data_IF_822406063745
#
_entry.id   IF_822406063745
#
_cell.length_a   1.000
_cell.length_b   1.000
_cell.length_c   1.000
_cell.angle_alpha   90.00
_cell.angle_beta   90.00
_cell.angle_gamma   90.00
#
_symmetry.space_group_name_H-M   'P 1'
#
loop_
_entity.id
_entity.type
_entity.pdbx_description
1 polymer ?
#
# COMPACT_ATOMS: atom_id res chain seq x y z
N UNK A 1 -42.42 -32.69 48.49
CA UNK A 1 -42.39 -33.07 47.62
C UNK A 1 -42.62 -32.62 46.34
N UNK A 2 -43.82 -32.47 45.92
CA UNK A 2 -44.00 -31.85 44.82
C UNK A 2 -43.67 -30.95 44.24
N UNK A 3 -43.63 -29.73 45.62
CA UNK A 3 -43.56 -28.30 45.71
C UNK A 3 -41.67 -28.24 45.05
N UNK A 4 -40.96 -29.26 45.66
CA UNK A 4 -39.59 -29.14 45.68
C UNK A 4 -39.12 -29.67 44.09
N UNK A 5 -39.92 -30.47 43.33
CA UNK A 5 -39.90 -31.37 42.16
C UNK A 5 -40.14 -29.46 41.35
N UNK A 6 -41.29 -28.83 41.08
CA UNK A 6 -41.88 -27.98 40.81
C UNK A 6 -40.48 -26.79 40.36
N UNK A 7 -39.71 -26.55 41.87
CA UNK A 7 -38.67 -25.53 41.97
C UNK A 7 -37.56 -26.15 41.00
N UNK A 8 -37.31 -27.60 41.30
CA UNK A 8 -36.06 -27.89 40.73
C UNK A 8 -36.30 -27.80 39.02
N UNK A 9 -37.78 -27.98 38.41
CA UNK A 9 -38.38 -28.34 37.18
C UNK A 9 -37.89 -26.52 36.87
N UNK A 10 -38.65 -25.57 37.32
CA UNK A 10 -38.47 -24.11 37.05
C UNK A 10 -36.90 -23.72 36.82
N UNK A 11 -36.17 -23.96 37.62
CA UNK A 11 -34.04 -24.01 38.05
C UNK A 11 -33.78 -24.60 36.63
N UNK A 12 -34.51 -25.69 36.44
CA UNK A 12 -33.72 -26.69 34.95
C UNK A 12 -34.29 -25.36 33.45
N UNK A 13 -35.27 -25.42 33.57
CA UNK A 13 -35.95 -24.58 32.28
C UNK A 13 -35.24 -22.87 32.42
N UNK A 14 -35.30 -22.71 33.27
CA UNK A 14 -34.17 -20.92 33.35
C UNK A 14 -32.51 -21.22 33.12
N UNK A 15 -32.05 -22.24 33.32
CA UNK A 15 -30.98 -22.88 32.72
C UNK A 15 -30.70 -23.25 31.21
N UNK A 16 -31.83 -23.62 31.01
CA UNK A 16 -31.83 -24.22 29.15
C UNK A 16 -31.96 -22.78 28.45
N UNK A 17 -32.56 -21.84 28.88
CA UNK A 17 -32.79 -20.42 28.51
C UNK A 17 -31.58 -19.72 28.43
N UNK A 18 -31.01 -19.80 29.24
CA UNK A 18 -29.56 -19.13 29.51
C UNK A 18 -28.15 -19.58 28.13
N UNK A 19 -28.39 -20.89 28.19
CA UNK A 19 -27.54 -21.62 26.89
C UNK A 19 -28.11 -21.48 25.66
N UNK A 20 -29.39 -20.77 25.38
CA UNK A 20 -29.91 -20.82 24.11
C UNK A 20 -29.41 -19.91 23.17
N UNK A 21 -28.92 -18.26 23.88
CA UNK A 21 -28.54 -17.31 23.13
C UNK A 21 -27.28 -17.14 22.36
N UNK A 22 -26.17 -17.91 22.12
CA UNK A 22 -25.21 -17.67 21.97
C UNK A 22 -24.94 -17.47 20.57
N UNK A 23 -25.70 -18.09 19.61
CA UNK A 23 -26.06 -17.94 18.37
C UNK A 23 -26.75 -16.60 18.14
N UNK A 24 -27.29 -15.79 19.01
CA UNK A 24 -27.76 -14.95 18.99
C UNK A 24 -26.71 -13.38 19.14
N UNK A 25 -25.40 -13.94 19.61
CA UNK A 25 -24.77 -12.63 19.68
C UNK A 25 -23.62 -12.44 18.39
N UNK A 26 -23.30 -13.29 18.29
CA UNK A 26 -22.91 -13.13 16.66
C UNK A 26 -23.31 -12.89 15.67
N UNK A 27 -24.10 -11.46 15.25
CA UNK A 27 -24.78 -11.02 14.22
C UNK A 27 -24.10 -10.59 13.65
N UNK A 28 -23.86 -11.07 11.95
CA UNK A 28 -22.56 -9.93 11.19
C UNK A 28 -23.16 -8.72 10.77
N UNK A 29 -21.50 -7.98 10.59
CA UNK A 29 -22.58 -6.49 10.65
C UNK A 29 -22.89 -6.58 8.85
N UNK A 30 -24.42 -6.43 9.32
CA UNK A 30 -25.26 -6.06 8.04
C UNK A 30 -24.55 -5.21 6.75
N UNK A 31 -24.06 -4.25 7.21
CA UNK A 31 -23.56 -3.07 6.22
C UNK A 31 -21.76 -3.78 5.76
N UNK A 32 -21.23 -4.47 5.94
CA UNK A 32 -20.28 -4.67 5.80
C UNK A 32 -19.96 -6.01 5.33
N UNK A 33 -19.41 -6.42 3.83
CA UNK A 33 -19.03 -7.74 3.40
C UNK A 33 -17.91 -8.44 4.30
N UNK A 34 -17.67 -9.32 4.19
CA UNK A 34 -16.85 -9.96 5.30
C UNK A 34 -15.68 -10.24 4.32
N UNK A 35 -14.06 -10.13 4.47
CA UNK A 35 -12.81 -10.27 3.63
C UNK A 35 -12.75 -11.57 3.09
N UNK A 36 -13.49 -12.68 3.51
CA UNK A 36 -13.54 -13.67 3.00
C UNK A 36 -14.42 -13.79 1.69
N UNK A 37 -15.53 -12.82 1.62
CA UNK A 37 -16.63 -13.05 0.57
C UNK A 37 -16.34 -12.03 -0.91
N UNK A 38 -15.71 -10.85 0.19
CA UNK A 38 -14.85 -9.76 -0.55
C UNK A 38 -13.87 -10.98 -1.75
N UNK A 39 -12.54 -11.28 -0.94
CA UNK A 39 -11.59 -11.68 -1.64
C UNK A 39 -11.99 -12.92 -2.65
N UNK A 40 -12.96 -13.60 -2.15
CA UNK A 40 -12.77 -15.07 -3.09
C UNK A 40 -13.60 -14.68 -4.33
N UNK A 41 -14.07 -13.71 -4.65
CA UNK A 41 -15.45 -13.34 -5.41
C UNK A 41 -14.37 -12.76 -6.79
N UNK A 42 -13.70 -12.64 -7.41
CA UNK A 42 -12.98 -11.64 -8.29
C UNK A 42 -13.84 -10.56 -8.60
N UNK A 43 -15.01 -10.38 -9.00
CA UNK A 43 -16.03 -9.18 -9.34
C UNK A 43 -15.79 -7.75 -7.65
N UNK A 44 -16.44 -8.73 -6.34
CA UNK A 44 -15.97 -7.98 -5.58
C UNK A 44 -14.50 -7.74 -5.25
N UNK A 45 -13.48 -8.15 -5.24
CA UNK A 45 -11.78 -8.21 -5.32
C UNK A 45 -11.39 -7.20 -6.29
N UNK A 46 -11.89 -6.73 -7.64
CA UNK A 46 -11.85 -5.63 -7.81
C UNK A 46 -12.02 -4.60 -7.37
N UNK A 47 -12.87 -4.14 -6.55
CA UNK A 47 -13.20 -2.69 -5.45
C UNK A 47 -11.90 -2.95 -4.83
N UNK A 48 -10.71 -3.69 -4.59
CA UNK A 48 -10.02 -3.23 -3.66
C UNK A 48 -8.65 -2.80 -4.35
N UNK A 49 -8.75 -2.36 -5.75
CA UNK A 49 -7.90 -2.53 -6.65
C UNK A 49 -8.05 -0.89 -7.01
N UNK A 50 -9.66 -0.55 -7.40
CA UNK A 50 -10.12 0.99 -7.01
C UNK A 50 -9.83 1.77 -6.00
N UNK A 51 -9.98 1.12 -4.59
CA UNK A 51 -9.86 1.83 -3.24
C UNK A 51 -8.27 2.14 -3.29
N UNK A 52 -7.36 1.40 -3.43
CA UNK A 52 -6.02 1.86 -3.53
C UNK A 52 -5.95 3.38 -4.72
N UNK A 53 -6.68 3.17 -5.83
CA UNK A 53 -6.31 4.31 -6.67
C UNK A 53 -6.90 5.05 -6.75
N UNK A 54 -8.23 4.93 -5.67
CA UNK A 54 -9.11 6.49 -5.07
C UNK A 54 -7.68 7.22 -4.11
N UNK A 55 -6.93 6.86 -3.45
CA UNK A 55 -5.61 7.90 -2.81
C UNK A 55 -4.75 8.64 -3.48
N UNK A 56 -4.59 8.01 -4.85
CA UNK A 56 -4.17 9.03 -5.73
C UNK A 56 -4.99 9.83 -6.11
N UNK A 57 -6.12 9.58 -6.66
CA UNK A 57 -6.99 10.95 -7.23
C UNK A 57 -7.66 11.53 -6.21
N UNK A 58 -7.51 11.51 -4.69
CA UNK A 58 -7.85 12.21 -3.89
C UNK A 58 -7.59 13.95 -3.88
N UNK A 59 -8.52 15.57 -3.48
CA UNK A 59 -7.83 16.65 -3.88
C UNK A 59 -6.30 16.64 -3.01
N UNK A 60 -6.08 16.45 -2.33
CA UNK A 60 -5.23 16.80 -1.19
C UNK A 60 -3.70 15.53 -1.60
N UNK A 61 -4.00 14.92 -2.29
CA UNK A 61 -3.29 13.50 -2.34
C UNK A 61 -2.24 13.78 -3.77
N UNK A 62 -1.76 12.58 -4.09
CA UNK A 62 -0.95 12.16 -5.28
C UNK A 62 -1.06 13.08 -6.03
N UNK A 63 -2.25 13.12 -6.99
CA UNK A 63 -2.52 14.64 -7.93
C UNK A 63 -2.46 15.74 -7.15
N UNK A 64 -3.13 16.30 -6.69
CA UNK A 64 -3.18 17.58 -6.17
C UNK A 64 -1.91 18.63 -5.13
N UNK A 65 -1.39 17.82 -4.40
CA UNK A 65 0.09 18.05 -3.68
C UNK A 65 1.42 17.13 -3.64
N UNK A 66 1.47 16.27 -3.91
CA UNK A 66 2.43 15.24 -4.30
C UNK A 66 3.25 15.93 -5.83
N UNK A 67 2.23 16.10 -6.78
CA UNK A 67 2.94 16.69 -8.49
C UNK A 67 3.30 18.12 -8.42
N UNK A 68 2.66 18.62 -7.30
CA UNK A 68 3.01 20.01 -7.72
C UNK A 68 4.22 20.64 -6.46
N UNK A 69 3.96 19.87 -5.09
CA UNK A 69 4.94 20.38 -4.15
C UNK A 69 6.27 19.93 -4.06
N UNK A 70 6.42 18.64 -4.55
CA UNK A 70 7.61 18.05 -3.97
C UNK A 70 8.69 17.53 -5.07
N UNK A 71 9.68 17.63 -5.11
CA UNK A 71 10.60 17.66 -6.52
C UNK A 71 10.61 18.36 -7.48
N UNK A 72 9.94 19.59 -7.41
CA UNK A 72 9.65 20.50 -8.41
C UNK A 72 10.84 21.54 -8.25
N UNK A 73 11.02 22.65 -8.66
CA UNK A 73 11.75 23.78 -8.68
C UNK A 73 13.26 23.64 -8.66
N UNK A 74 13.36 23.01 -9.68
CA UNK A 74 15.20 22.17 -9.92
C UNK A 74 15.67 23.75 -11.08
N UNK A 75 16.79 23.01 -11.35
CA UNK A 75 17.78 24.07 -12.61
C UNK A 75 16.50 23.87 -13.62
N UNK A 76 15.45 23.03 -14.34
CA UNK A 76 15.39 22.95 -15.39
C UNK A 76 13.41 23.82 -15.28
N UNK A 77 13.26 24.11 -14.21
CA UNK A 77 12.11 24.28 -13.77
C UNK A 77 12.03 25.37 -12.74
N UNK A 78 10.69 26.56 -12.49
CA UNK A 78 10.82 27.26 -11.74
C UNK A 78 9.42 27.42 -11.25
N UNK A 79 9.09 27.45 -9.94
CA UNK A 79 7.68 28.08 -9.47
C UNK A 79 7.54 29.36 -9.59
N UNK A 80 6.08 29.89 -10.58
CA UNK A 80 5.69 31.03 -10.60
C UNK A 80 5.29 31.58 -9.32
N UNK A 81 6.09 32.65 -9.06
CA UNK A 81 6.68 33.43 -7.33
C UNK A 81 7.54 32.32 -6.48
N UNK A 82 8.63 32.23 -7.19
CA UNK A 82 9.71 32.05 -6.31
C UNK A 82 10.13 32.67 -5.68
N UNK A 83 9.75 34.01 -5.83
CA UNK A 83 10.37 35.28 -4.53
C UNK A 83 9.33 34.90 -2.97
N UNK A 84 8.02 34.68 -3.22
CA UNK A 84 7.12 34.10 -2.20
C UNK A 84 7.44 33.29 -1.34
N UNK A 85 7.82 33.82 0.33
CA UNK A 85 8.39 32.67 1.11
C UNK A 85 6.91 32.64 2.38
N UNK A 86 6.59 33.29 2.31
CA UNK A 86 5.22 33.42 3.31
C UNK A 86 3.90 32.27 2.98
N UNK A 87 3.93 31.77 1.72
CA UNK A 87 3.00 30.64 1.98
C UNK A 87 3.92 29.39 1.92
N UNK A 88 3.03 28.42 2.63
CA UNK A 88 3.24 27.09 3.12
C UNK A 88 3.39 26.05 1.97
N UNK A 89 2.39 26.82 0.71
CA UNK A 89 3.45 26.14 -0.25
C UNK A 89 4.40 26.50 -1.28
N UNK A 90 4.81 27.49 -0.85
CA UNK A 90 6.25 28.06 -1.63
C UNK A 90 6.95 27.88 -0.93
N UNK A 91 7.38 27.85 0.53
CA UNK A 91 8.34 26.79 1.01
C UNK A 91 8.61 26.11 1.00
N UNK A 92 7.22 24.50 1.10
CA UNK A 92 7.93 23.55 0.48
C UNK A 92 8.42 23.36 -0.88
N UNK A 93 8.20 23.61 -1.78
CA UNK A 93 9.10 24.05 -3.04
C UNK A 93 10.07 24.19 -2.93
N UNK A 94 10.18 25.48 -2.41
CA UNK A 94 11.70 26.12 -2.15
C UNK A 94 12.71 25.21 -0.82
N UNK A 95 12.26 24.01 -0.70
CA UNK A 95 12.99 22.92 -0.10
C UNK A 95 13.05 23.74 1.46
N UNK A 96 12.54 24.75 1.82
CA UNK A 96 12.48 25.70 2.90
C UNK A 96 11.14 25.15 4.08
N UNK A 97 10.58 23.97 4.20
CA UNK A 97 9.51 24.07 5.19
C UNK A 97 10.11 24.03 6.41
N UNK A 98 8.86 23.79 7.39
CA UNK A 98 8.73 23.40 8.79
C UNK A 98 8.23 22.58 9.43
N UNK A 99 7.89 22.09 10.38
CA UNK A 99 7.31 21.49 11.16
C UNK A 99 5.53 21.74 11.10
N UNK A 100 5.60 23.25 10.98
CA UNK A 100 3.84 23.48 11.03
C UNK A 100 3.30 23.89 9.43
N UNK A 101 4.02 23.35 8.73
CA UNK A 101 3.77 23.63 7.28
C UNK A 101 2.11 23.08 6.92
N UNK A 102 1.42 23.98 6.75
CA UNK A 102 0.08 23.52 6.16
C UNK A 102 0.09 22.24 5.11
N UNK A 103 0.75 22.25 4.39
CA UNK A 103 0.54 21.29 2.83
C UNK A 103 1.47 20.08 3.53
N UNK A 104 1.88 19.96 4.67
CA UNK A 104 2.40 18.61 5.34
C UNK A 104 2.01 18.36 6.96
N UNK A 105 1.47 18.94 7.23
CA UNK A 105 0.48 19.19 8.43
C UNK A 105 -0.90 18.89 8.47
N UNK A 106 -1.83 18.01 8.19
CA UNK A 106 -3.15 17.98 8.10
C UNK A 106 -3.26 16.50 7.72
N UNK A 107 -4.60 15.92 8.12
CA UNK A 107 -5.56 14.72 8.14
C UNK A 107 -5.82 14.18 7.04
N UNK A 108 -5.39 14.83 6.00
CA UNK A 108 -5.97 14.68 4.30
C UNK A 108 -4.44 15.37 3.23
N UNK A 109 -3.45 15.14 3.79
CA UNK A 109 -2.30 15.75 2.82
C UNK A 109 -1.42 14.43 1.81
N UNK A 110 -0.84 14.38 1.39
CA UNK A 110 0.17 14.08 0.63
C UNK A 110 0.46 12.75 1.23
N UNK A 111 1.29 12.91 2.32
CA UNK A 111 1.20 11.43 3.44
C UNK A 111 0.69 10.79 4.29
N UNK A 112 -0.56 11.49 4.33
CA UNK A 112 -1.81 10.80 5.11
C UNK A 112 -2.10 9.92 4.18
N UNK A 113 -2.47 10.14 2.97
CA UNK A 113 -2.86 9.34 1.80
C UNK A 113 -2.34 8.72 0.89
N UNK A 114 -1.14 8.90 0.96
CA UNK A 114 -0.05 7.58 0.97
C UNK A 114 0.19 6.40 1.64
N UNK A 115 -0.35 6.58 3.21
CA UNK A 115 -0.25 5.58 4.01
C UNK A 115 -1.57 5.13 3.81
N UNK A 116 -2.81 5.74 3.75
CA UNK A 116 -3.95 5.03 3.19
C UNK A 116 -4.13 4.22 1.90
N UNK A 117 -3.72 4.51 1.43
CA UNK A 117 -3.13 3.71 -0.01
C UNK A 117 -2.31 2.65 0.00
N UNK A 118 -1.02 2.46 1.09
CA UNK A 118 -0.68 1.52 1.68
C UNK A 118 -1.24 0.38 2.58
N UNK A 119 -2.10 1.32 3.41
CA UNK A 119 -2.96 0.29 4.19
C UNK A 119 -4.11 -0.55 3.48
N UNK A 120 -4.77 0.14 2.47
CA UNK A 120 -5.52 -0.51 1.65
C UNK A 120 -4.98 -1.73 0.75
N UNK A 121 -3.49 -1.76 0.36
CA UNK A 121 -3.18 -2.64 -0.58
C UNK A 121 -2.54 -4.10 0.74
N UNK A 122 -2.20 -3.47 1.57
CA UNK A 122 -2.03 -4.27 2.86
C UNK A 122 -3.06 -5.08 3.05
N UNK A 123 -4.29 -4.51 3.31
CA UNK A 123 -5.73 -5.54 3.68
C UNK A 123 -6.30 -6.47 2.20
N UNK A 124 -5.47 -5.63 1.17
CA UNK A 124 -6.30 -6.44 0.19
C UNK A 124 -5.37 -7.65 -0.08
N UNK A 125 -3.57 -7.27 -0.13
CA UNK A 125 -3.09 -8.54 -0.14
C UNK A 125 -3.20 -9.77 1.24
N UNK A 126 -3.47 -9.39 1.98
CA UNK A 126 -3.96 -10.26 3.31
C UNK A 126 -4.92 -11.15 2.44
N UNK A 127 -6.45 -10.24 2.41
CA UNK A 127 -7.11 -11.29 1.90
C UNK A 127 -7.10 -11.74 0.75
N UNK A 128 -6.97 -11.25 -0.39
CA UNK A 128 -5.98 -12.18 -1.42
C UNK A 128 -5.47 -13.29 -1.38
N UNK A 129 -4.26 -13.34 -0.46
CA UNK A 129 -3.51 -14.48 0.03
C UNK A 129 -4.59 -15.28 0.66
N UNK A 130 -4.84 -14.92 1.45
CA UNK A 130 -6.17 -15.67 2.36
C UNK A 130 -6.86 -16.55 1.91
N UNK A 131 -7.39 -15.56 1.30
CA UNK A 131 -9.32 -16.60 0.75
C UNK A 131 -9.48 -16.37 -0.93
N UNK A 132 -8.32 -15.33 -1.54
CA UNK A 132 -8.25 -16.09 -2.92
C UNK A 132 -7.62 -17.23 -3.28
N UNK A 133 -8.62 -17.93 -4.34
CA UNK A 133 -8.01 -18.79 -4.84
C UNK A 133 -6.69 -18.57 -5.93
N UNK A 134 -5.86 -17.71 -5.49
CA UNK A 134 -4.46 -17.17 -6.72
C UNK A 134 -4.03 -18.15 -7.24
N UNK A 135 -3.61 -19.10 -6.72
CA UNK A 135 -3.77 -20.13 -7.79
C UNK A 135 -3.93 -21.29 -8.92
N UNK A 136 -5.64 -20.93 -8.63
CA UNK A 136 -6.41 -21.60 -10.10
C UNK A 136 -7.20 -20.28 -10.39
N UNK A 137 -7.07 -19.16 -9.82
CA UNK A 137 -8.24 -18.11 -10.74
C UNK A 137 -7.26 -17.18 -11.38
N UNK A 138 -6.86 -17.26 -12.37
CA UNK A 138 -6.20 -15.88 -13.19
C UNK A 138 -6.67 -14.49 -13.00
N UNK A 139 -8.13 -14.34 -12.86
CA UNK A 139 -8.49 -12.89 -12.18
C UNK A 139 -7.84 -12.45 -11.01
N UNK A 140 -8.50 -13.50 -10.19
CA UNK A 140 -7.87 -12.85 -8.49
C UNK A 140 -6.18 -12.79 -8.51
N UNK A 141 -5.39 -13.60 -9.00
CA UNK A 141 -3.63 -13.67 -9.46
C UNK A 141 -3.67 -12.15 -10.36
N UNK A 142 -4.28 -12.30 -11.14
CA UNK A 142 -3.94 -10.68 -11.80
C UNK A 142 -4.39 -9.29 -10.71
N UNK A 143 -5.31 -9.92 -10.30
CA UNK A 143 -5.39 -8.68 -8.66
C UNK A 143 -4.31 -8.13 -7.64
N UNK A 144 -4.04 -9.36 -7.31
CA UNK A 144 -3.34 -9.64 -6.15
C UNK A 144 -1.82 -8.95 -6.85
N UNK A 145 -1.31 -8.98 -7.96
CA UNK A 145 -0.11 -8.59 -8.90
C UNK A 145 -0.46 -7.15 -9.02
N UNK A 146 -1.60 -6.59 -9.12
CA UNK A 146 -2.12 -4.92 -9.50
C UNK A 146 -1.74 -4.22 -7.95
N UNK A 147 -2.08 -5.25 -7.02
CA UNK A 147 -2.38 -4.37 -5.69
C UNK A 147 -0.77 -4.67 -5.53
N UNK A 148 0.15 -5.51 -5.34
CA UNK A 148 1.26 -5.18 -5.44
C UNK A 148 2.12 -4.02 -5.49
N UNK A 149 1.84 -4.12 -6.87
CA UNK A 149 2.73 -3.29 -7.76
C UNK A 149 1.92 -1.62 -7.25
N UNK A 150 0.63 -1.66 -7.00
CA UNK A 150 0.68 -0.12 -6.30
C UNK A 150 0.85 0.01 -5.07
N UNK A 151 1.05 -0.77 -4.29
CA UNK A 151 1.91 -0.67 -3.08
C UNK A 151 3.32 -0.30 -3.24
N UNK A 152 3.76 -0.94 -4.02
CA UNK A 152 5.27 -0.18 -4.54
C UNK A 152 5.21 1.35 -5.15
N UNK A 153 4.25 1.32 -5.96
CA UNK A 153 4.09 2.75 -6.39
C UNK A 153 4.56 3.95 -5.71
N UNK A 154 3.34 3.37 -4.81
CA UNK A 154 3.00 4.63 -3.06
C UNK A 154 4.38 4.50 -2.64
N UNK A 155 4.90 3.50 -2.30
CA UNK A 155 6.11 3.86 -1.71
C UNK A 155 7.06 4.09 -1.97
N UNK A 156 7.74 3.67 -3.47
CA UNK A 156 8.49 4.37 -4.14
C UNK A 156 8.57 5.84 -4.13
N UNK A 157 7.21 6.43 -4.67
CA UNK A 157 7.12 8.14 -4.55
C UNK A 157 7.08 8.59 -3.19
N UNK A 158 6.83 8.43 -1.93
CA UNK A 158 6.83 8.57 -0.51
C UNK A 158 8.18 8.36 -0.48
N UNK A 159 9.57 7.22 -0.14
CA UNK A 159 10.79 7.37 -0.29
C UNK A 159 11.41 8.53 -0.95
N UNK A 160 10.89 9.17 -2.18
CA UNK A 160 11.43 10.06 -2.53
C UNK A 160 11.30 11.24 -2.33
N UNK A 161 10.33 11.45 -1.38
CA UNK A 161 10.07 12.91 -0.91
C UNK A 161 10.12 13.04 0.92
N UNK A 162 10.35 11.93 1.08
CA UNK A 162 10.87 11.86 2.45
C UNK A 162 11.77 10.95 3.25
N UNK A 163 12.36 10.39 1.92
CA UNK A 163 13.82 9.13 2.33
C UNK A 163 13.06 7.82 3.28
N UNK A 164 13.61 7.80 4.51
CA UNK A 164 13.05 7.00 5.57
C UNK A 164 12.25 6.88 5.80
N UNK A 165 11.05 5.88 6.09
CA UNK A 165 9.74 6.12 6.74
C UNK A 165 9.56 4.73 7.32
N UNK A 166 8.46 5.09 8.22
CA UNK A 166 7.30 3.47 8.56
C UNK A 166 7.54 3.21 7.32
N UNK A 167 8.19 1.45 7.68
CA UNK A 167 7.67 0.28 6.99
C UNK A 167 6.53 -0.26 6.94
N UNK A 168 5.12 -0.44 6.57
CA UNK A 168 4.00 -1.21 6.66
C UNK A 168 3.65 -2.19 5.65
N UNK A 169 3.73 -3.32 5.60
CA UNK A 169 3.93 -4.35 4.72
C UNK A 169 2.65 -5.52 5.23
N UNK A 170 1.61 -5.07 6.63
CA UNK A 170 0.71 -5.65 6.87
C UNK A 170 -0.29 -4.66 7.29
N UNK A 171 -1.46 -4.93 7.76
CA UNK A 171 -2.49 -4.20 8.15
C UNK A 171 -2.32 -3.52 9.53
N UNK A 172 -2.65 -2.29 9.97
CA UNK A 172 -2.54 -1.82 11.30
C UNK A 172 -2.99 -2.61 11.96
N UNK A 173 -2.34 -2.71 13.03
CA UNK A 173 -2.96 -3.37 14.66
C UNK A 173 -2.57 -2.15 15.61
N UNK A 174 -3.48 -2.78 16.80
CA UNK A 174 -3.11 -1.88 18.11
C UNK A 174 -1.54 -1.63 18.58
N UNK A 175 -0.97 -2.52 18.26
CA UNK A 175 0.29 -2.67 18.51
C UNK A 175 1.65 -2.26 17.83
N UNK A 176 0.82 -2.01 16.02
CA UNK A 176 1.82 -1.15 15.07
C UNK A 176 1.02 -0.06 14.76
N UNK A 177 0.36 0.66 15.47
CA UNK A 177 -0.13 2.07 15.57
C UNK A 177 1.53 3.31 15.40
N UNK A 178 2.09 2.88 16.36
CA UNK A 178 3.70 3.99 16.67
C UNK A 178 4.76 2.69 16.04
N UNK A 179 4.80 3.17 14.66
CA UNK A 179 6.36 2.87 14.07
C UNK A 179 7.19 4.02 14.06
N UNK A 180 8.37 3.44 14.42
CA UNK A 180 9.45 4.29 13.85
C UNK A 180 9.85 4.27 12.20
N UNK A 181 10.57 4.99 11.90
CA UNK A 181 11.32 5.25 10.34
C UNK A 181 11.86 4.23 10.00
N UNK A 182 11.89 3.10 9.09
CA UNK A 182 13.00 1.85 8.89
C UNK A 182 14.15 2.72 8.01
N UNK A 183 15.15 1.76 8.06
CA UNK A 183 16.26 1.76 6.88
C UNK A 183 15.25 1.35 5.04
N UNK A 184 15.61 2.20 4.84
CA UNK A 184 14.68 2.52 2.91
C UNK A 184 15.39 0.85 2.49
N UNK A 185 16.39 0.58 2.95
CA UNK A 185 16.84 -0.51 2.22
C UNK A 185 16.16 -1.90 2.13
N UNK A 186 15.51 -1.96 3.21
CA UNK A 186 14.11 -2.78 4.27
C UNK A 186 13.51 -2.94 2.82
N UNK A 187 12.56 -1.48 2.73
CA UNK A 187 11.64 -0.99 1.89
C UNK A 187 11.78 -1.60 0.54
N UNK A 188 13.44 -1.28 0.03
CA UNK A 188 13.48 -1.62 -1.73
C UNK A 188 13.09 -2.83 -1.90
N UNK A 189 13.80 -3.55 -0.81
CA UNK A 189 14.10 -4.97 -0.82
C UNK A 189 12.54 -5.55 -1.24
N UNK A 190 11.80 -5.34 0.10
CA UNK A 190 9.92 -5.99 -0.10
C UNK A 190 9.51 -5.51 -1.05
N UNK A 191 9.78 -4.26 -1.86
CA UNK A 191 9.51 -3.79 -3.21
C UNK A 191 9.93 -4.23 -4.28
N UNK A 192 11.04 -4.88 -4.44
CA UNK A 192 11.80 -5.71 -5.42
C UNK A 192 10.78 -7.01 -5.57
N UNK A 193 10.99 -7.73 -4.10
CA UNK A 193 10.24 -9.00 -4.22
C UNK A 193 8.32 -8.81 -4.37
N UNK A 194 7.76 -8.21 -4.27
CA UNK A 194 6.42 -8.00 -4.08
C UNK A 194 6.31 -7.39 -5.81
N UNK A 195 7.12 -6.83 -6.18
CA UNK A 195 6.87 -6.92 -8.07
C UNK A 195 7.52 -7.56 -8.61
N UNK A 196 8.89 -8.65 -8.27
CA UNK A 196 9.08 -9.55 -8.70
C UNK A 196 8.24 -11.30 -9.01
N UNK A 197 6.80 -11.20 -7.82
CA UNK A 197 6.02 -11.97 -7.42
C UNK A 197 4.69 -11.35 -8.23
N UNK A 198 4.26 -9.67 -8.10
CA UNK A 198 3.56 -9.60 -9.51
C UNK A 198 3.86 -9.67 -10.59
N UNK A 199 5.06 -9.79 -11.18
CA UNK A 199 5.16 -10.29 -12.59
C UNK A 199 4.93 -11.52 -13.27
N UNK A 200 5.03 -12.58 -12.01
CA UNK A 200 4.20 -13.81 -12.75
C UNK A 200 3.02 -13.76 -12.68
N UNK A 201 2.13 -13.44 -11.78
CA UNK A 201 0.47 -13.21 -11.43
C UNK A 201 -0.01 -12.25 -12.55
N UNK A 202 0.63 -10.94 -13.24
CA UNK A 202 0.09 -10.36 -14.30
C UNK A 202 0.42 -10.77 -15.71
N UNK A 203 -0.94 -10.32 -16.48
CA UNK A 203 -0.93 -10.47 -17.61
C UNK A 203 0.16 -9.39 -18.92
N UNK A 204 0.72 -9.84 -19.76
CA UNK A 204 1.34 -8.80 -20.70
C UNK A 204 0.54 -7.92 -21.28
N UNK A 205 0.81 -6.70 -21.68
CA UNK A 205 -0.38 -5.97 -22.59
C UNK A 205 -0.85 -6.36 -23.49
N UNK A 206 -2.14 -6.41 -23.80
CA UNK A 206 -3.50 -7.30 -24.33
C UNK A 206 -3.14 -8.52 -24.71
N UNK A 207 -2.69 -9.69 -23.12
CA UNK A 207 -3.23 -11.06 -23.48
C UNK A 207 -3.84 -11.26 -22.59
N UNK A 208 -4.86 -10.53 -21.46
CA UNK A 208 -6.11 -10.68 -21.46
C UNK A 208 -7.26 -9.77 -21.19
N UNK A 209 -8.49 -9.79 -20.61
CA UNK A 209 -9.43 -9.09 -20.42
C UNK A 209 -9.10 -7.43 -20.14
N UNK A 210 -8.53 -7.70 -18.89
CA UNK A 210 -8.13 -6.61 -17.73
C UNK A 210 -6.92 -5.71 -18.53
N UNK A 211 -5.96 -6.00 -19.13
CA UNK A 211 -5.04 -5.59 -19.60
C UNK A 211 -5.28 -4.77 -21.32
N UNK A 212 -6.57 -4.72 -21.47
CA UNK A 212 -6.50 -3.93 -23.05
C UNK A 212 -6.80 -2.82 -23.28
N UNK A 213 -6.73 -1.69 -21.82
CA UNK A 213 -6.17 -0.76 -21.95
C UNK A 213 -4.99 0.09 -21.37
N UNK A 214 -4.07 0.54 -21.07
CA UNK A 214 -3.50 1.64 -20.31
C UNK A 214 -4.16 1.44 -18.83
N UNK A 215 -5.12 1.57 -18.27
CA UNK A 215 -5.73 2.04 -17.41
C UNK A 215 -5.67 0.88 -16.05
N UNK A 216 -5.42 -0.31 -16.61
CA UNK A 216 -4.61 -1.22 -15.19
C UNK A 216 -3.30 -1.94 -15.38
N UNK A 217 -2.55 -2.31 -14.23
CA UNK A 217 -1.11 -2.73 -14.10
C UNK A 217 -1.20 -3.92 -15.19
N UNK A 218 0.02 -3.77 -15.73
CA UNK A 218 -0.04 -4.77 -16.80
C UNK A 218 1.78 -5.77 -16.80
N UNK A 219 1.97 -6.63 -16.93
CA UNK A 219 3.92 -7.24 -17.01
C UNK A 219 4.35 -6.12 -17.44
N UNK A 220 4.21 -5.65 -18.49
CA UNK A 220 5.82 -4.52 -18.58
C UNK A 220 5.36 -3.11 -17.75
N UNK A 221 4.39 -3.08 -17.21
CA UNK A 221 4.50 -1.87 -16.03
C UNK A 221 5.24 -2.52 -14.96
N UNK A 222 5.24 -3.47 -14.27
CA UNK A 222 5.48 -4.00 -13.67
C UNK A 222 6.77 -4.17 -13.40
N UNK A 223 7.57 -4.52 -14.61
CA UNK A 223 8.68 -5.13 -14.68
C UNK A 223 9.90 -3.64 -14.64
N UNK A 224 9.11 -2.88 -15.76
CA UNK A 224 9.52 -1.55 -15.53
C UNK A 224 9.73 -0.53 -14.00
N UNK A 225 8.47 -0.69 -13.63
CA UNK A 225 8.72 0.16 -12.18
C UNK A 225 9.75 -0.85 -11.43
N UNK A 226 10.15 -2.20 -11.34
CA UNK A 226 11.20 -3.00 -11.13
C UNK A 226 12.20 -2.53 -11.45
N UNK A 227 12.62 -2.43 -12.70
CA UNK A 227 13.96 -1.88 -13.10
C UNK A 227 14.07 -0.17 -12.49
N UNK A 228 13.28 0.42 -12.39
CA UNK A 228 13.16 2.27 -11.96
C UNK A 228 13.50 1.35 -10.43
N UNK A 229 13.13 0.80 -9.93
CA UNK A 229 13.35 0.65 -8.25
C UNK A 229 14.71 0.28 -8.31
N UNK A 230 14.85 -0.59 -8.39
CA UNK A 230 16.36 -1.75 -9.11
C UNK A 230 17.46 -0.33 -9.13
N UNK A 231 17.40 0.54 -9.50
CA UNK A 231 18.36 1.40 -10.59
C UNK A 231 18.11 2.60 -9.14
N UNK A 232 17.33 2.90 -8.80
CA UNK A 232 17.25 3.91 -7.27
C UNK A 232 17.78 3.30 -6.27
N UNK A 233 17.75 1.90 -5.74
CA UNK A 233 18.45 1.28 -4.50
C UNK A 233 19.73 0.77 -5.10
N UNK A 234 20.34 0.78 -5.85
CA UNK A 234 21.95 0.60 -6.03
C UNK A 234 22.70 2.15 -6.24
N UNK A 235 21.64 3.20 -6.19
CA UNK A 235 22.24 4.60 -6.22
C UNK A 235 22.44 5.22 -4.82
N UNK A 236 23.46 5.58 -5.00
CA UNK A 236 23.90 7.11 -3.58
C UNK A 236 22.50 7.56 -3.27
N UNK A 237 22.54 7.79 -2.11
CA UNK A 237 21.82 8.38 -1.33
C UNK A 237 21.99 9.03 0.54
N UNK A 238 20.87 10.25 0.37
CA UNK A 238 21.03 10.86 1.74
C UNK A 238 20.89 9.76 2.91
N UNK A 239 21.46 9.48 3.95
CA UNK A 239 21.06 8.42 5.09
C UNK A 239 20.68 8.99 6.38
N UNK A 240 20.14 8.61 7.01
CA UNK A 240 19.90 9.22 8.30
C UNK A 240 21.03 9.39 9.23
N UNK A 241 22.00 8.95 8.88
CA UNK A 241 23.19 9.60 9.69
C UNK A 241 23.97 10.86 8.77
N UNK A 242 23.30 11.29 8.04
CA UNK A 242 24.16 12.50 6.97
C UNK A 242 24.86 12.47 5.92
N UNK A 243 24.74 11.54 5.98
CA UNK A 243 25.90 11.09 4.57
C UNK A 243 25.31 10.05 3.73
N UNK A 244 26.29 10.49 2.55
CA UNK A 244 25.60 10.13 0.64
C UNK A 244 26.55 8.99 0.55
N UNK A 245 26.03 8.41 0.62
CA UNK A 245 26.06 6.57 0.40
C UNK A 245 24.88 5.60 -0.45
N UNK A 246 26.09 4.66 -1.09
CA UNK A 246 24.98 3.66 -1.53
C UNK A 246 25.18 2.24 -0.20
N UNK A 247 23.24 1.73 -0.32
CA UNK A 247 22.96 0.81 0.55
C UNK A 247 24.43 -0.13 0.96
N UNK A 248 24.16 -0.33 2.24
CA UNK A 248 25.64 -1.53 2.72
C UNK A 248 25.06 -2.92 3.18
N UNK A 249 23.69 -3.25 2.30
CA UNK A 249 22.96 -4.27 2.58
C UNK A 249 23.56 -5.06 0.91
N UNK A 250 23.70 -6.33 1.69
CA UNK A 250 24.15 -7.53 0.01
C UNK A 250 23.21 -7.46 -0.66
N UNK A 251 21.95 -7.81 -0.40
CA UNK A 251 21.32 -7.72 -1.43
C UNK A 251 20.37 -6.68 -2.50
N UNK A 252 20.87 -5.23 -2.09
CA UNK A 252 21.43 -4.08 -2.92
C UNK A 252 22.52 -3.37 -3.33
N UNK A 253 23.67 -4.62 -3.17
CA UNK A 253 24.58 -4.39 -3.99
C UNK A 253 24.29 -3.86 -5.57
N UNK A 254 24.95 -2.64 -6.13
CA UNK A 254 25.35 -2.93 -8.12
C UNK A 254 24.98 -3.29 -8.94
N UNK A 255 26.14 -4.42 -8.45
CA UNK A 255 25.86 -5.91 -9.17
C UNK A 255 24.73 -6.50 -9.99
N UNK A 256 23.56 -6.80 -8.35
CA UNK A 256 22.61 -7.42 -8.40
C UNK A 256 21.48 -6.28 -8.92
N UNK A 257 21.26 -5.28 -8.25
CA UNK A 257 20.48 -4.30 -8.86
C UNK A 257 20.68 -4.16 -10.53
N UNK A 258 21.37 -3.63 -10.99
CA UNK A 258 21.99 -3.46 -12.62
C UNK A 258 21.69 -4.99 -13.34
N UNK A 259 21.99 -6.43 -12.45
CA UNK A 259 21.46 -7.58 -13.07
C UNK A 259 19.80 -7.43 -13.16
N UNK A 260 18.95 -6.84 -12.26
CA UNK A 260 17.47 -6.76 -12.18
C UNK A 260 17.42 -5.76 -13.27
N UNK A 261 17.74 -4.61 -13.16
CA UNK A 261 17.48 -3.62 -14.62
C UNK A 261 17.38 -4.24 -15.89
N UNK A 262 18.62 -4.85 -16.33
CA UNK A 262 18.93 -5.27 -17.17
C UNK A 262 18.19 -6.49 -18.04
N UNK A 263 17.23 -7.37 -17.04
CA UNK A 263 16.85 -8.71 -17.14
C UNK A 263 15.41 -7.93 -17.37
N UNK A 264 14.38 -6.88 -16.38
CA UNK A 264 13.56 -6.36 -16.51
C UNK A 264 13.31 -5.12 -18.19
N UNK A 265 14.30 -4.78 -18.36
CA UNK A 265 14.60 -4.16 -19.67
C UNK A 265 14.67 -4.95 -20.96
N UNK A 266 15.21 -6.13 -20.77
CA UNK A 266 15.18 -6.86 -21.89
C UNK A 266 14.31 -7.47 -22.20
N UNK A 267 13.42 -7.76 -21.04
CA UNK A 267 11.92 -8.71 -21.29
C UNK A 267 10.90 -8.13 -21.55
N UNK A 268 11.03 -6.84 -21.76
CA UNK A 268 9.86 -5.80 -21.94
C UNK A 268 10.32 -5.21 -23.86
#
# INVERSE_FOLDING_TARGET
MKKLLYSILAGFSLLVVLSACEDTLDAPTKSALDESVIFSSPSLAEGAVAGIIHSFGETNSYRGRFLVYYGVNTDCEVRNSLRDFNTDGARLVNYNTNVGNGQMNSANNAWAMFYQGIERANMAIRGLRTYGDVGNNPQLAQLLGEVLTLRAVVYSDLMKAWGDVPARFEPVNTETVYLAREDRDIIYMQLLDDLEEAAELVAWPKASSMTQSTERVNKAFVKGLRARIALSAAGYGLRQDGTIRRSSHPELEPAKMYAIVKKECLDV
#
